data_IF_701267951729
#
_entry.id   IF_701267951729
#
_cell.length_a   1.000
_cell.length_b   1.000
_cell.length_c   1.000
_cell.angle_alpha   90.00
_cell.angle_beta   90.00
_cell.angle_gamma   90.00
#
_symmetry.space_group_name_H-M   'P 1'
#
loop_
_entity.id
_entity.type
_entity.pdbx_description
1 polymer ?
#
# COMPACT_ATOMS: atom_id res chain seq x y z
N UNK A 1 3.00 6.28 13.56
CA UNK A 1 3.54 6.96 12.15
C UNK A 1 3.94 5.64 11.98
N UNK A 2 3.49 6.05 10.62
CA UNK A 2 3.88 4.74 9.31
C UNK A 2 5.08 5.31 8.27
N UNK A 3 5.78 4.01 8.19
CA UNK A 3 6.69 4.55 7.11
C UNK A 3 6.34 3.22 5.62
N UNK A 4 6.59 4.30 4.35
CA UNK A 4 6.82 3.41 3.58
C UNK A 4 7.86 3.87 3.12
N UNK A 5 8.80 3.15 2.56
CA UNK A 5 9.96 3.51 1.89
C UNK A 5 10.25 2.80 0.13
N UNK A 6 10.47 3.53 -0.49
CA UNK A 6 10.92 2.99 -2.30
C UNK A 6 12.08 3.35 -2.63
N UNK A 7 12.62 2.51 -3.25
CA UNK A 7 13.74 2.60 -4.31
C UNK A 7 13.93 1.94 -5.75
N UNK A 8 13.98 2.95 -6.66
CA UNK A 8 14.06 2.97 -8.06
C UNK A 8 15.83 2.04 -8.44
N UNK A 9 15.20 0.82 -8.83
CA UNK A 9 16.67 0.52 -9.25
C UNK A 9 16.55 0.43 -10.94
N UNK A 10 17.60 0.38 -12.17
CA UNK A 10 17.55 0.14 -13.19
C UNK A 10 16.49 -0.95 -13.68
N UNK A 11 16.16 -1.94 -13.42
CA UNK A 11 15.70 -3.32 -13.34
C UNK A 11 14.26 -3.24 -12.62
N UNK A 12 14.59 -3.17 -11.05
CA UNK A 12 13.64 -3.51 -10.15
C UNK A 12 13.28 -2.29 -8.99
N UNK A 13 11.92 -2.31 -8.53
CA UNK A 13 11.88 -1.78 -7.76
C UNK A 13 11.45 -2.33 -6.23
N UNK A 14 12.50 -1.13 -5.26
CA UNK A 14 12.22 -1.77 -3.98
C UNK A 14 11.70 -1.18 -3.14
N UNK A 15 9.96 -2.08 -2.78
CA UNK A 15 9.34 -1.04 -2.01
C UNK A 15 8.96 -1.80 -0.38
N UNK A 16 9.17 -1.18 1.01
CA UNK A 16 9.39 -1.92 2.34
C UNK A 16 8.38 -0.55 2.78
N UNK A 17 7.99 -1.74 3.86
CA UNK A 17 7.10 -0.75 4.95
C UNK A 17 7.69 -1.45 6.12
N UNK A 18 7.04 -0.24 7.31
CA UNK A 18 6.81 -0.97 8.97
C UNK A 18 6.08 -2.21 9.07
N UNK A 19 6.39 -2.43 10.01
CA UNK A 19 5.10 -3.76 10.65
C UNK A 19 4.59 -2.73 11.77
N UNK A 20 4.28 -1.99 12.28
CA UNK A 20 3.61 -1.34 13.67
C UNK A 20 2.08 -0.89 12.84
N UNK A 21 1.18 -1.58 13.51
CA UNK A 21 -0.18 -0.81 13.30
C UNK A 21 -0.84 -0.72 14.82
N UNK A 22 -0.93 0.35 14.94
CA UNK A 22 -1.26 0.83 16.22
C UNK A 22 -1.97 2.68 16.47
N UNK A 23 -2.36 2.39 17.91
CA UNK A 23 -2.73 3.70 17.97
C UNK A 23 -1.89 4.49 19.37
N UNK A 24 -1.86 5.36 19.66
CA UNK A 24 -1.09 5.99 20.43
C UNK A 24 -0.34 4.85 22.14
N UNK A 25 -0.94 4.39 22.29
CA UNK A 25 -0.85 3.77 23.37
C UNK A 25 -1.28 1.71 23.22
N UNK A 26 -1.31 1.07 22.30
CA UNK A 26 -1.69 -0.14 21.68
C UNK A 26 -0.93 -0.36 20.19
N UNK A 27 -0.12 -1.69 20.49
CA UNK A 27 -0.12 -1.88 18.81
C UNK A 27 -1.18 -3.13 18.72
N UNK A 28 -1.57 -3.28 16.99
CA UNK A 28 -2.22 -4.30 16.87
C UNK A 28 -1.65 -5.73 16.37
N UNK A 29 -2.28 -6.84 17.04
CA UNK A 29 -1.17 -8.17 16.89
C UNK A 29 -1.40 -8.96 15.23
N UNK A 30 -2.03 -8.25 15.03
CA UNK A 30 -2.66 -8.66 13.43
C UNK A 30 -1.43 -8.62 12.12
N UNK A 31 -1.64 -9.86 11.33
CA UNK A 31 -1.09 -9.82 10.30
C UNK A 31 -1.50 -9.09 9.46
N UNK A 32 -1.59 -7.91 9.38
CA UNK A 32 -2.01 -6.70 8.21
C UNK A 32 -0.71 -6.40 7.61
N UNK A 33 -0.36 -6.67 6.41
CA UNK A 33 0.76 -6.02 5.80
C UNK A 33 -0.11 -4.54 5.12
N UNK A 34 0.85 -3.39 5.80
CA UNK A 34 1.07 -2.14 4.76
C UNK A 34 1.33 -2.00 2.99
N UNK A 35 2.01 -3.24 3.00
CA UNK A 35 2.64 -3.26 1.37
C UNK A 35 1.82 -4.89 1.24
N UNK A 36 1.37 -4.88 -0.21
CA UNK A 36 0.82 -5.66 -0.44
C UNK A 36 0.64 -5.60 -2.29
N UNK A 37 0.82 -6.78 -2.73
CA UNK A 37 0.59 -6.98 -4.42
C UNK A 37 -0.49 -7.33 -4.67
N UNK A 38 -1.44 -6.59 -5.78
CA UNK A 38 -3.14 -6.82 -6.05
C UNK A 38 -2.98 -6.38 -7.35
N UNK A 39 -3.86 -7.48 -8.55
CA UNK A 39 -3.58 -6.95 -9.98
C UNK A 39 -2.97 -6.18 -9.98
N UNK A 40 -1.01 -6.91 -10.33
CA UNK A 40 0.15 -6.14 -10.92
C UNK A 40 0.27 -5.02 -10.06
N UNK A 41 -0.32 -4.50 -9.20
CA UNK A 41 -0.12 -3.44 -8.80
C UNK A 41 0.61 -3.26 -7.25
N UNK A 42 2.03 -3.16 -7.00
CA UNK A 42 2.32 -3.16 -5.62
C UNK A 42 2.23 -1.74 -4.83
N UNK A 43 1.21 -1.95 -3.88
CA UNK A 43 0.89 -0.67 -3.18
C UNK A 43 1.34 -0.74 -1.70
N UNK A 44 1.80 0.42 -1.03
CA UNK A 44 2.63 0.98 0.20
C UNK A 44 1.32 1.90 1.08
N UNK A 45 0.66 1.20 1.91
CA UNK A 45 0.02 2.65 2.42
C UNK A 45 0.44 2.95 3.43
N UNK A 46 0.09 4.47 4.15
CA UNK A 46 0.78 4.97 4.87
C UNK A 46 -0.37 5.82 5.50
N UNK A 47 -0.96 5.37 6.59
CA UNK A 47 -2.41 6.13 6.78
C UNK A 47 -3.22 5.26 8.05
N UNK A 48 -4.43 5.42 7.84
CA UNK A 48 -5.38 4.58 8.66
C UNK A 48 -5.73 3.21 7.64
N UNK A 49 -5.32 2.06 8.72
CA UNK A 49 -5.42 0.97 8.36
C UNK A 49 -6.92 0.63 7.53
N UNK A 50 -7.89 0.94 7.83
CA UNK A 50 -9.13 0.71 7.88
C UNK A 50 -8.81 1.31 5.86
N UNK A 51 -8.63 2.54 6.03
CA UNK A 51 -8.83 2.90 4.32
C UNK A 51 -7.84 2.08 3.23
N UNK A 52 -6.47 1.70 3.99
CA UNK A 52 -5.41 1.11 3.07
C UNK A 52 -6.57 -0.52 3.11
N UNK A 53 -7.29 -1.04 4.02
CA UNK A 53 -7.78 -2.56 3.47
C UNK A 53 -8.97 -2.29 2.78
N UNK A 54 -9.42 -0.83 2.51
CA UNK A 54 -10.98 -0.80 1.68
C UNK A 54 -10.04 -0.46 0.61
N UNK A 55 -9.00 0.20 0.31
CA UNK A 55 -8.48 -0.04 -0.94
C UNK A 55 -7.81 -1.19 -1.70
N UNK A 56 -7.49 -2.31 -0.80
CA UNK A 56 -7.10 -3.35 -1.29
C UNK A 56 -7.81 -4.28 -1.88
N UNK A 57 -9.30 -3.97 -1.13
CA UNK A 57 -10.24 -4.61 -1.61
C UNK A 57 -10.97 -4.39 -2.62
N UNK A 58 -10.92 -2.98 -2.91
CA UNK A 58 -11.38 -2.63 -4.33
C UNK A 58 -10.04 -2.53 -5.51
N UNK A 59 -8.94 -2.82 -5.21
CA UNK A 59 -8.30 -3.31 -6.25
C UNK A 59 -8.00 -4.37 -6.63
N UNK A 60 -9.05 -5.29 -5.62
CA UNK A 60 -9.52 -6.78 -6.43
C UNK A 60 -9.92 -6.85 -7.75
N UNK A 61 -11.15 -5.72 -7.66
CA UNK A 61 -11.74 -5.81 -9.24
C UNK A 61 -11.59 -4.65 -9.85
N UNK A 62 -11.17 -3.59 -9.53
CA UNK A 62 -10.65 -2.34 -10.42
C UNK A 62 -8.75 -2.21 -10.57
N UNK A 63 -9.03 -1.65 -11.36
CA UNK A 63 -7.77 -1.09 -11.94
C UNK A 63 -7.42 0.09 -12.29
N UNK A 64 -6.25 1.09 -12.12
CA UNK A 64 -5.99 2.24 -13.01
C UNK A 64 -6.26 1.78 -14.79
N UNK A 65 -7.35 2.78 -15.22
CA UNK A 65 -7.24 3.13 -17.29
C UNK A 65 -6.39 2.77 -17.13
N UNK A 66 -5.04 3.46 -17.17
CA UNK A 66 -3.46 3.46 -17.82
C UNK A 66 -2.61 3.53 -16.47
N UNK A 67 -1.43 2.68 -16.92
CA UNK A 67 -0.52 2.74 -16.02
C UNK A 67 0.56 4.11 -15.53
N UNK A 68 0.39 4.85 -16.03
CA UNK A 68 1.07 6.40 -16.17
C UNK A 68 0.19 7.15 -14.88
N UNK A 69 1.13 8.22 -14.15
CA UNK A 69 0.61 8.88 -13.33
C UNK A 69 -0.87 9.05 -13.09
N UNK A 70 -1.16 9.80 -14.17
CA UNK A 70 -2.27 10.42 -14.50
C UNK A 70 -3.84 9.12 -14.24
N UNK A 71 -3.26 7.96 -14.53
CA UNK A 71 -4.05 7.33 -14.70
C UNK A 71 -3.92 6.57 -13.10
N UNK A 72 -3.28 6.22 -12.08
CA UNK A 72 -3.02 6.44 -10.92
C UNK A 72 -3.53 7.32 -10.02
N UNK A 73 -3.21 8.80 -10.16
CA UNK A 73 -3.93 9.85 -8.92
C UNK A 73 -5.61 9.72 -9.99
N UNK A 74 -5.85 9.68 -11.04
CA UNK A 74 -7.13 9.38 -11.04
C UNK A 74 -8.31 8.36 -10.62
N UNK A 75 -7.63 7.40 -9.99
CA UNK A 75 -8.12 6.23 -9.35
C UNK A 75 -8.62 6.24 -7.54
#
# INVERSE_FOLDING_TARGET
MSIVAVKINPDTIDLCSDSFIGDQYQQAKMSFAKSFQVNGITIGGAGSAEEISLLKIFCQNHSPATMDEDGVIDF
#
